data_IF_251955124381
#
_entry.id   IF_251955124381
#
_cell.length_a   1.000
_cell.length_b   1.000
_cell.length_c   1.000
_cell.angle_alpha   90.00
_cell.angle_beta   90.00
_cell.angle_gamma   90.00
#
_symmetry.space_group_name_H-M   'P 1'
#
loop_
_entity.id
_entity.type
_entity.pdbx_description
1 polymer ?
#
# COMPACT_ATOMS: atom_id res chain seq x y z
N UNK A 1 5.15 29.34 -20.85
CA UNK A 1 4.93 28.05 -19.65
C UNK A 1 3.44 27.56 -20.36
N UNK A 2 3.14 26.76 -21.03
CA UNK A 2 1.89 26.49 -21.01
C UNK A 2 1.75 25.97 -20.01
N UNK A 3 0.33 26.23 -19.07
CA UNK A 3 -0.55 25.36 -18.57
C UNK A 3 -1.30 24.42 -19.15
N UNK A 4 -0.67 23.68 -19.66
CA UNK A 4 -1.43 22.24 -19.83
C UNK A 4 -3.09 22.52 -19.00
N UNK A 5 -3.68 22.17 -19.24
CA UNK A 5 -4.96 22.07 -18.11
C UNK A 5 -4.88 20.39 -18.54
N UNK A 6 -4.51 20.16 -17.19
CA UNK A 6 -4.44 18.55 -16.64
C UNK A 6 -5.54 18.56 -15.72
N UNK A 7 -6.50 17.50 -16.32
CA UNK A 7 -7.99 17.34 -16.45
C UNK A 7 -7.71 16.84 -14.91
N UNK A 8 -8.69 17.17 -13.77
CA UNK A 8 -8.63 16.35 -12.28
C UNK A 8 -8.55 14.88 -12.29
N UNK A 9 -9.12 14.08 -13.17
CA UNK A 9 -8.53 12.66 -13.91
C UNK A 9 -7.40 12.69 -14.14
N UNK A 10 -6.48 13.18 -14.70
CA UNK A 10 -5.08 13.08 -15.05
C UNK A 10 -4.07 13.38 -13.76
N UNK A 11 -4.49 14.30 -12.75
CA UNK A 11 -3.73 14.65 -11.68
C UNK A 11 -4.13 13.00 -11.04
N UNK A 12 -5.55 12.99 -10.88
CA UNK A 12 -5.42 11.40 -9.98
C UNK A 12 -4.62 9.89 -10.36
N UNK A 13 -4.27 10.14 -11.50
CA UNK A 13 -4.02 8.74 -12.64
C UNK A 13 -2.31 8.63 -12.18
N UNK A 14 -1.51 9.97 -12.38
CA UNK A 14 -0.93 10.27 -12.10
C UNK A 14 -0.07 9.82 -10.23
N UNK A 15 -0.53 10.84 -9.66
CA UNK A 15 -0.43 10.68 -8.57
C UNK A 15 -0.60 8.75 -8.12
N UNK A 16 -1.63 8.31 -8.42
CA UNK A 16 -2.01 6.71 -8.17
C UNK A 16 -0.54 5.69 -8.88
N UNK A 17 -0.07 6.05 -10.20
CA UNK A 17 0.90 5.40 -10.65
C UNK A 17 2.59 5.98 -9.86
N UNK A 18 2.61 6.94 -9.48
CA UNK A 18 3.39 7.50 -8.23
C UNK A 18 3.46 6.65 -7.09
N UNK A 19 2.50 6.49 -6.64
CA UNK A 19 2.16 5.56 -5.93
C UNK A 19 2.69 3.55 -5.67
N UNK A 20 2.63 3.24 -7.05
CA UNK A 20 3.09 2.08 -7.73
C UNK A 20 4.44 1.31 -6.81
N UNK A 21 5.37 1.50 -6.24
CA UNK A 21 5.95 1.36 -5.33
C UNK A 21 5.23 0.86 -4.01
N UNK A 22 4.57 1.04 -3.45
CA UNK A 22 3.95 0.88 -2.58
C UNK A 22 2.79 0.01 -2.32
N UNK A 23 2.42 0.15 -3.52
CA UNK A 23 1.16 -1.25 -4.50
C UNK A 23 1.98 -2.87 -4.48
N UNK A 24 2.71 -2.31 -5.04
CA UNK A 24 4.02 -3.76 -4.69
C UNK A 24 4.60 -4.45 -4.00
N UNK A 25 5.15 -3.07 -3.10
CA UNK A 25 5.93 -3.71 -1.49
C UNK A 25 4.29 -4.36 -0.74
N UNK A 26 3.05 -3.63 -0.79
CA UNK A 26 1.80 -4.26 -0.06
C UNK A 26 1.73 -5.50 -0.44
N UNK A 27 1.23 -5.54 -1.69
CA UNK A 27 1.05 -6.79 -2.31
C UNK A 27 1.98 -8.20 -2.57
N UNK A 28 3.18 -7.96 -1.87
CA UNK A 28 4.49 -9.08 -1.81
C UNK A 28 4.05 -9.31 0.15
N UNK A 29 3.93 -8.17 1.01
CA UNK A 29 3.75 -8.54 2.15
C UNK A 29 2.70 -8.92 2.40
N UNK A 30 1.05 -8.62 2.59
CA UNK A 30 0.00 -8.84 2.46
C UNK A 30 0.16 -10.27 2.05
N UNK A 31 0.59 -10.71 0.59
CA UNK A 31 0.55 -12.38 0.04
C UNK A 31 1.50 -13.26 0.99
N UNK A 32 2.63 -12.64 1.46
CA UNK A 32 3.38 -13.23 2.30
C UNK A 32 2.65 -13.21 3.72
N UNK A 33 1.83 -12.69 4.15
CA UNK A 33 0.76 -12.68 5.78
C UNK A 33 0.18 -13.52 5.11
N UNK A 34 -0.51 -13.29 4.25
CA UNK A 34 -1.44 -14.87 3.55
C UNK A 34 -0.90 -15.81 3.77
N UNK A 35 0.63 -16.01 3.19
CA UNK A 35 1.03 -17.51 3.22
C UNK A 35 1.22 -18.11 4.27
N UNK A 36 1.94 -17.25 5.18
CA UNK A 36 2.42 -17.82 6.59
C UNK A 36 1.14 -17.58 7.84
N UNK A 37 -0.07 -17.26 7.31
CA UNK A 37 -1.26 -17.47 8.55
C UNK A 37 -1.24 -18.91 8.79
N UNK A 38 -1.10 -19.75 8.15
CA UNK A 38 -1.55 -21.71 8.72
C UNK A 38 -0.26 -21.99 9.86
N UNK A 39 0.69 -21.21 9.65
CA UNK A 39 1.93 -21.38 10.87
C UNK A 39 1.99 -21.08 12.19
N UNK A 40 1.44 -19.71 12.05
CA UNK A 40 1.35 -19.32 13.36
C UNK A 40 -0.25 -19.16 14.03
N UNK A 41 -0.03 -20.36 15.06
CA UNK A 41 -1.66 -20.94 15.82
C UNK A 41 -2.30 -19.68 16.18
N UNK A 42 -1.69 -18.95 17.38
CA UNK A 42 -2.18 -17.61 17.97
C UNK A 42 -2.46 -16.76 17.18
N UNK A 43 -1.15 -16.13 16.02
CA UNK A 43 -1.77 -15.35 14.73
C UNK A 43 -2.68 -15.16 14.19
N UNK A 44 -2.88 -16.56 13.47
CA UNK A 44 -3.38 -16.70 12.67
C UNK A 44 -5.21 -16.14 13.44
N UNK A 45 -5.35 -16.36 14.18
CA UNK A 45 -6.84 -16.07 14.90
C UNK A 45 -7.01 -14.67 15.01
N UNK A 46 -5.87 -14.28 14.70
CA UNK A 46 -6.01 -12.50 14.91
C UNK A 46 -6.10 -11.91 13.43
N UNK A 47 -5.81 -12.61 12.28
CA UNK A 47 -5.59 -12.56 10.96
C UNK A 47 -6.74 -13.10 10.73
N UNK A 48 -7.41 -14.07 11.15
CA UNK A 48 -9.13 -14.45 10.90
C UNK A 48 -10.03 -13.67 11.07
N UNK A 49 -10.12 -12.44 11.59
CA UNK A 49 -10.76 -11.67 11.50
C UNK A 49 -10.49 -10.43 10.30
N UNK A 50 -11.86 -10.27 9.58
CA UNK A 50 -11.66 -8.80 8.74
C UNK A 50 -10.98 -7.35 9.16
N UNK A 51 -11.18 -7.33 10.75
CA UNK A 51 -10.59 -6.20 10.97
C UNK A 51 -9.47 -5.91 11.03
N UNK A 52 -8.57 -7.40 11.53
CA UNK A 52 -7.37 -7.20 11.48
C UNK A 52 -6.26 -7.36 10.17
N UNK A 53 -6.63 -8.34 9.14
CA UNK A 53 -6.51 -8.25 7.83
C UNK A 53 -6.24 -6.61 7.18
N UNK A 54 -7.65 -5.54 7.71
CA UNK A 54 -7.67 -4.47 7.01
C UNK A 54 -6.81 -3.72 8.45
N UNK A 55 -6.50 -3.54 9.36
CA UNK A 55 -5.61 -2.45 10.44
C UNK A 55 -4.39 -3.23 9.86
N UNK A 56 -3.92 -4.03 9.48
CA UNK A 56 -2.40 -4.77 9.30
C UNK A 56 -2.12 -3.74 7.75
N UNK A 57 -2.72 -4.16 6.96
CA UNK A 57 -2.86 -3.62 4.99
C UNK A 57 -2.99 -1.98 5.34
N UNK A 58 -3.52 -1.50 6.46
CA UNK A 58 -3.47 -0.09 6.55
C UNK A 58 -2.35 0.24 6.89
N UNK A 59 -1.83 -0.30 8.31
CA UNK A 59 -0.71 -0.08 8.25
C UNK A 59 0.49 0.08 8.02
N UNK A 60 0.28 -0.83 7.42
CA UNK A 60 1.33 -1.46 5.87
C UNK A 60 1.68 -0.41 4.58
N UNK A 61 0.36 0.31 4.08
CA UNK A 61 0.42 1.29 3.76
C UNK A 61 0.57 2.46 3.93
N UNK A 62 0.53 2.74 4.73
CA UNK A 62 1.63 4.25 5.59
C UNK A 62 2.54 3.87 5.65
N UNK A 63 2.95 2.59 6.64
CA UNK A 63 4.83 2.43 6.87
C UNK A 63 5.24 2.52 5.57
N UNK A 64 4.93 1.91 4.32
CA UNK A 64 5.54 1.87 2.93
C UNK A 64 5.69 3.10 2.20
N UNK A 65 4.36 3.84 1.95
CA UNK A 65 3.96 4.80 1.85
C UNK A 65 5.43 6.37 2.45
N UNK A 66 5.49 5.96 3.93
CA UNK A 66 6.70 6.91 4.09
C UNK A 66 8.07 6.44 3.73
N UNK A 67 8.55 4.89 3.68
CA UNK A 67 9.52 4.70 3.20
C UNK A 67 10.07 4.83 1.95
N UNK A 68 8.84 4.83 0.93
CA UNK A 68 9.15 5.20 -0.42
C UNK A 68 8.62 6.68 -0.42
N UNK A 69 8.41 7.90 0.01
CA UNK A 69 8.32 8.73 0.24
C UNK A 69 9.06 9.83 -0.46
N UNK A 70 10.48 9.14 -0.44
CA UNK A 70 11.30 10.26 -1.16
C UNK A 70 11.39 9.54 -2.82
N UNK A 71 11.04 9.00 -2.96
CA UNK A 71 10.43 8.12 -4.07
C UNK A 71 9.39 8.60 -4.97
N UNK A 72 8.13 8.65 -4.36
CA UNK A 72 6.91 9.40 -4.64
C UNK A 72 6.89 10.67 -4.74
N UNK A 73 7.06 11.19 -3.36
CA UNK A 73 7.71 12.93 -3.72
C UNK A 73 8.79 13.47 -3.30
N UNK A 74 9.40 13.17 -4.62
CA UNK A 74 10.73 13.85 -4.84
C UNK A 74 11.82 15.25 -4.63
N UNK A 75 10.09 16.10 -4.06
CA UNK A 75 10.26 17.27 -4.11
C UNK A 75 9.85 18.13 -2.76
#
# INVERSE_FOLDING_TARGET
MQAQYIGASTIILEVLWRFWPVWVALFIVMGASFLYRKKLALYGQLFDSGVGIVGVGICLFWLFTAIFASTISPF
#
